data_IF_066070813899
#
_entry.id   IF_066070813899
#
_cell.length_a   1.000
_cell.length_b   1.000
_cell.length_c   1.000
_cell.angle_alpha   90.00
_cell.angle_beta   90.00
_cell.angle_gamma   90.00
#
_symmetry.space_group_name_H-M   'P 1'
#
loop_
_entity.id
_entity.type
_entity.pdbx_description
1 polymer ?
#
# COMPACT_ATOMS: atom_id res chain seq x y z
N UNK A 1 60.95 21.66 -42.77
CA UNK A 1 60.42 20.65 -41.95
C UNK A 1 59.28 21.29 -40.46
N UNK A 2 59.18 22.51 -40.14
CA UNK A 2 58.78 22.62 -38.71
C UNK A 2 56.84 23.30 -39.39
N UNK A 3 56.82 23.59 -40.40
CA UNK A 3 55.67 24.31 -40.68
C UNK A 3 54.33 23.22 -40.65
N UNK A 4 54.93 21.75 -41.15
CA UNK A 4 53.79 20.69 -40.46
C UNK A 4 53.77 20.16 -39.29
N UNK A 5 54.31 20.68 -38.32
CA UNK A 5 54.01 20.31 -37.05
C UNK A 5 52.91 21.51 -36.22
N UNK A 6 53.15 22.37 -36.92
CA UNK A 6 52.10 23.23 -36.41
C UNK A 6 50.49 23.85 -36.83
N UNK A 7 50.56 22.45 -37.85
CA UNK A 7 48.94 22.67 -38.41
C UNK A 7 48.54 21.48 -38.05
N UNK A 8 49.42 20.49 -37.37
CA UNK A 8 48.83 19.17 -36.85
C UNK A 8 48.24 19.80 -35.43
N UNK A 9 48.99 20.67 -34.70
CA UNK A 9 48.36 20.74 -33.45
C UNK A 9 47.29 21.63 -33.49
N UNK A 10 46.78 22.44 -34.38
CA UNK A 10 45.74 23.47 -34.16
C UNK A 10 44.53 22.61 -34.97
N UNK A 11 44.52 21.44 -35.75
CA UNK A 11 43.52 20.15 -35.94
C UNK A 11 43.70 19.53 -35.12
N UNK A 12 44.38 19.20 -33.82
CA UNK A 12 43.93 18.38 -32.68
C UNK A 12 43.23 19.50 -31.69
N UNK A 13 43.51 20.57 -31.40
CA UNK A 13 43.20 21.48 -30.41
C UNK A 13 41.32 22.03 -30.69
N UNK A 14 41.46 21.68 -32.32
CA UNK A 14 39.65 22.29 -32.84
C UNK A 14 38.81 20.50 -32.45
N UNK A 15 39.37 19.20 -32.45
CA UNK A 15 38.82 18.17 -32.44
C UNK A 15 37.87 18.00 -31.22
N UNK A 16 39.34 18.56 -30.05
CA UNK A 16 39.28 18.06 -28.49
C UNK A 16 38.17 19.49 -27.71
N UNK A 17 38.14 20.93 -28.32
CA UNK A 17 36.91 21.68 -28.33
C UNK A 17 35.46 21.28 -28.28
N UNK A 18 35.49 20.83 -29.78
CA UNK A 18 34.01 20.16 -30.82
C UNK A 18 33.60 19.07 -29.33
N UNK A 19 34.39 17.90 -29.03
CA UNK A 19 34.08 16.76 -27.98
C UNK A 19 33.58 17.55 -27.06
N UNK A 20 34.06 18.41 -26.30
CA UNK A 20 33.58 19.19 -25.11
C UNK A 20 32.10 19.67 -25.27
N UNK A 21 31.86 20.35 -26.40
CA UNK A 21 30.84 21.31 -26.45
C UNK A 21 29.72 20.02 -26.51
N UNK A 22 29.72 19.12 -27.27
CA UNK A 22 28.57 18.14 -27.35
C UNK A 22 28.20 17.19 -26.04
N UNK A 23 29.63 17.05 -25.45
CA UNK A 23 29.20 16.28 -24.40
C UNK A 23 28.52 17.30 -23.40
N UNK A 24 28.45 18.27 -22.89
CA UNK A 24 28.04 19.32 -22.48
C UNK A 24 26.60 19.64 -22.34
N UNK A 25 25.92 19.74 -24.45
CA UNK A 25 24.76 19.70 -24.47
C UNK A 25 24.15 18.39 -24.31
N UNK A 26 24.93 17.06 -24.15
CA UNK A 26 24.40 15.81 -24.42
C UNK A 26 23.99 15.75 -22.64
N UNK A 27 24.79 16.40 -22.17
CA UNK A 27 24.30 16.31 -20.61
C UNK A 27 23.78 17.15 -20.18
N UNK A 28 23.47 18.45 -20.73
CA UNK A 28 21.89 19.22 -20.24
C UNK A 28 20.92 18.79 -20.89
N UNK A 29 20.96 18.30 -21.84
CA UNK A 29 19.49 17.50 -22.43
C UNK A 29 19.56 16.28 -21.92
N UNK A 30 20.31 15.31 -21.56
CA UNK A 30 19.66 14.23 -20.33
C UNK A 30 18.94 14.88 -18.70
N UNK A 31 19.74 15.93 -18.03
CA UNK A 31 19.03 16.69 -17.38
C UNK A 31 17.95 17.08 -17.26
N UNK A 32 17.52 17.93 -18.31
CA UNK A 32 16.25 18.07 -18.61
C UNK A 32 15.02 17.26 -18.88
N UNK A 33 15.93 16.54 -19.35
CA UNK A 33 14.67 15.18 -19.61
C UNK A 33 14.76 14.49 -18.12
N UNK A 34 15.74 13.97 -17.37
CA UNK A 34 15.10 13.40 -16.20
C UNK A 34 13.92 14.30 -15.61
N UNK A 35 14.45 15.50 -15.33
CA UNK A 35 13.35 16.89 -14.72
C UNK A 35 12.28 16.34 -15.33
N UNK A 36 12.05 16.81 -16.75
CA UNK A 36 10.84 16.29 -17.28
C UNK A 36 9.69 14.92 -16.76
N UNK A 37 10.31 14.15 -16.42
CA UNK A 37 10.21 12.84 -16.46
C UNK A 37 9.38 12.26 -14.72
N UNK A 38 10.02 13.23 -13.81
CA UNK A 38 9.98 12.83 -12.37
C UNK A 38 9.10 13.51 -11.96
N UNK A 39 8.09 14.12 -12.11
CA UNK A 39 6.88 14.94 -11.83
C UNK A 39 5.58 14.67 -12.05
N UNK A 40 5.05 13.70 -11.62
CA UNK A 40 3.04 14.00 -12.03
C UNK A 40 2.87 14.23 -11.03
N UNK A 41 2.22 15.12 -11.27
CA UNK A 41 1.87 16.53 -10.23
C UNK A 41 0.29 15.78 -9.23
N UNK A 42 0.62 15.60 -8.21
CA UNK A 42 -0.61 15.23 -7.19
C UNK A 42 -1.36 16.61 -6.57
N UNK A 43 -0.79 17.60 -7.06
CA UNK A 43 -1.35 18.93 -6.26
C UNK A 43 -2.43 19.37 -7.57
N UNK A 44 -2.42 19.15 -8.19
CA UNK A 44 -3.52 19.07 -9.26
C UNK A 44 -4.80 18.38 -9.47
N UNK A 45 -5.15 17.25 -8.87
CA UNK A 45 -5.48 16.48 -8.78
C UNK A 45 -6.99 16.37 -7.68
N UNK A 46 -8.08 16.33 -8.54
CA UNK A 46 -9.20 16.90 -7.55
C UNK A 46 -9.78 15.65 -6.35
N UNK A 47 -10.41 15.94 -5.39
CA UNK A 47 -10.50 15.03 -4.36
C UNK A 47 -11.07 13.85 -4.59
N UNK A 48 -11.84 13.39 -5.80
CA UNK A 48 -12.54 12.51 -6.52
C UNK A 48 -11.66 11.95 -7.03
N UNK A 49 -10.72 12.43 -7.97
CA UNK A 49 -9.69 11.99 -8.33
C UNK A 49 -8.40 10.83 -7.87
N UNK A 50 -8.40 11.94 -6.66
CA UNK A 50 -7.07 11.30 -5.33
C UNK A 50 -8.09 10.05 -4.65
N UNK A 51 -9.07 10.22 -4.34
CA UNK A 51 -9.90 9.00 -3.90
C UNK A 51 -10.04 7.65 -4.52
N UNK A 52 -10.16 7.85 -5.78
CA UNK A 52 -10.06 6.67 -6.69
C UNK A 52 -8.98 6.04 -6.81
N UNK A 53 -7.89 7.37 -6.56
CA UNK A 53 -6.02 6.94 -6.98
C UNK A 53 -5.78 5.45 -5.58
N UNK A 54 -6.41 6.54 -4.98
CA UNK A 54 -5.89 5.80 -3.16
C UNK A 54 -6.66 4.50 -3.41
N UNK A 55 -8.12 3.94 -4.10
CA UNK A 55 -8.52 2.67 -3.68
C UNK A 55 -8.01 1.87 -5.36
N UNK A 56 -7.59 2.53 -5.71
CA UNK A 56 -7.09 1.59 -6.79
C UNK A 56 -5.59 1.37 -6.47
N UNK A 57 -4.52 1.97 -5.55
CA UNK A 57 -3.42 1.62 -4.99
C UNK A 57 -3.46 0.62 -3.95
N UNK A 58 -5.12 0.41 -3.54
CA UNK A 58 -5.74 -0.20 -1.89
C UNK A 58 -5.77 -1.83 -2.76
N UNK A 59 -6.36 -1.95 -4.17
CA UNK A 59 -6.99 -3.04 -4.45
C UNK A 59 -5.50 -3.79 -4.85
N UNK A 60 -4.56 -2.59 -5.98
CA UNK A 60 -3.23 -3.42 -5.84
C UNK A 60 -2.46 -3.98 -5.07
N UNK A 61 -1.95 -3.31 -4.11
CA UNK A 61 -1.48 -3.77 -2.89
C UNK A 61 -1.86 -5.35 -2.45
N UNK A 62 -3.38 -5.48 -2.53
CA UNK A 62 -4.43 -6.24 -1.74
C UNK A 62 -3.78 -7.39 -3.18
N UNK A 63 -4.15 -7.43 -4.16
CA UNK A 63 -4.07 -8.16 -5.12
C UNK A 63 -2.46 -8.86 -5.57
N UNK A 64 -1.73 -8.17 -5.07
CA UNK A 64 -0.06 -8.27 -4.53
C UNK A 64 0.00 -9.28 -3.97
N UNK A 65 -0.49 -9.13 -2.25
CA UNK A 65 -0.57 -9.86 -1.03
C UNK A 65 -1.19 -11.15 -1.02
N UNK A 66 -2.47 -11.41 -2.09
CA UNK A 66 -2.95 -12.39 -1.59
C UNK A 66 -2.51 -13.66 -2.28
N UNK A 67 -1.85 -13.87 -3.28
CA UNK A 67 -1.10 -15.15 -3.77
C UNK A 67 -0.33 -15.68 -3.19
N UNK A 68 0.50 -14.47 -2.33
CA UNK A 68 1.99 -15.11 -1.50
C UNK A 68 1.35 -15.48 0.15
N UNK A 69 -0.20 -15.51 0.54
CA UNK A 69 -0.85 -15.53 1.68
C UNK A 69 -0.48 -14.44 2.48
N UNK A 70 0.01 -13.16 1.93
CA UNK A 70 0.44 -12.01 2.65
C UNK A 70 -1.26 -11.21 3.38
N UNK A 71 -2.25 -11.79 2.77
CA UNK A 71 -3.49 -10.50 2.91
C UNK A 71 -4.53 -11.46 2.83
N UNK A 72 -4.46 -11.69 4.49
CA UNK A 72 -5.77 -12.40 5.24
C UNK A 72 -6.82 -11.71 6.20
N UNK A 73 -7.44 -10.35 6.03
CA UNK A 73 -8.24 -9.84 6.30
C UNK A 73 -9.20 -10.40 7.00
N UNK A 74 -9.94 -10.15 7.73
CA UNK A 74 -11.04 -10.77 8.97
C UNK A 74 -12.71 -9.55 8.30
N UNK A 75 -12.57 -8.65 7.07
CA UNK A 75 -13.35 -7.75 6.93
C UNK A 75 -13.60 -7.62 5.39
N UNK A 76 -14.70 -7.64 4.89
CA UNK A 76 -15.27 -8.27 3.23
C UNK A 76 -14.39 -7.14 1.86
N UNK A 77 -14.16 -6.06 2.81
CA UNK A 77 -13.32 -4.87 2.23
C UNK A 77 -11.58 -4.66 3.44
N UNK A 78 -10.60 -4.44 2.95
CA UNK A 78 -9.42 -4.14 3.22
C UNK A 78 -9.69 -2.82 4.12
N UNK A 79 -9.59 -2.87 5.53
CA UNK A 79 -9.12 -2.36 5.91
C UNK A 79 -7.68 -1.37 5.99
N UNK A 80 -7.79 -0.11 6.57
CA UNK A 80 -6.61 1.03 6.22
C UNK A 80 -5.59 0.15 7.02
N UNK A 81 -5.59 0.00 7.98
CA UNK A 81 -4.71 -0.84 8.77
C UNK A 81 -3.92 -2.18 8.52
N UNK A 82 -4.87 -2.64 7.49
CA UNK A 82 -3.78 -3.72 6.78
C UNK A 82 -3.09 -3.67 5.80
N UNK A 83 -3.57 -2.26 5.22
CA UNK A 83 -1.92 -1.77 4.27
C UNK A 83 -1.41 -0.80 5.10
N UNK A 84 -1.52 -0.08 6.25
CA UNK A 84 -0.34 0.71 6.47
C UNK A 84 0.37 0.09 7.52
N UNK A 85 -0.46 -0.93 7.99
CA UNK A 85 0.35 -1.43 9.21
C UNK A 85 -0.11 -2.99 9.85
N UNK A 86 1.08 -3.80 9.42
CA UNK A 86 0.39 -5.12 9.98
C UNK A 86 0.29 -5.45 11.41
N UNK A 87 -0.88 -6.61 11.58
CA UNK A 87 -1.04 -7.18 12.81
C UNK A 87 0.49 -7.67 13.45
N UNK A 88 1.65 -7.10 14.47
CA UNK A 88 2.14 -7.72 15.43
C UNK A 88 3.54 -7.54 15.47
N UNK A 89 4.18 -6.38 14.31
CA UNK A 89 5.49 -6.07 14.04
C UNK A 89 6.03 -5.08 12.88
N UNK A 90 5.90 -3.90 13.77
CA UNK A 90 6.73 -2.96 13.14
C UNK A 90 6.67 -2.60 10.88
N UNK A 91 7.27 -2.20 10.33
CA UNK A 91 6.77 -2.03 9.37
C UNK A 91 6.83 -3.61 8.15
N UNK A 92 5.94 -3.48 7.69
CA UNK A 92 5.80 -4.74 6.55
C UNK A 92 4.84 -5.64 6.69
N UNK A 93 4.34 -5.00 5.77
CA UNK A 93 2.89 -5.28 4.55
C UNK A 93 2.27 -7.09 4.63
N UNK A 94 2.40 -7.91 6.09
CA UNK A 94 1.35 -9.30 5.75
C UNK A 94 -0.02 -8.95 6.50
N UNK A 95 -0.97 -8.30 6.14
CA UNK A 95 -1.89 -8.37 7.41
C UNK A 95 -2.56 -10.54 7.70
N UNK A 96 -2.88 -10.67 8.64
CA UNK A 96 -3.32 -11.87 9.11
C UNK A 96 -4.40 -11.94 10.27
N UNK A 97 -5.01 -10.69 9.79
CA UNK A 97 -6.55 -10.01 11.14
C UNK A 97 -7.50 -11.48 11.01
N UNK A 98 -7.39 -12.48 10.00
CA UNK A 98 -8.15 -13.58 10.33
C UNK A 98 -7.77 -14.80 11.46
N UNK A 99 -6.57 -15.17 11.50
CA UNK A 99 -5.64 -15.84 12.27
C UNK A 99 -6.15 -15.24 13.60
N UNK A 100 -5.76 -13.98 13.80
CA UNK A 100 -6.36 -13.48 15.25
C UNK A 100 -7.49 -13.47 15.37
N UNK A 101 -8.65 -13.20 14.58
CA UNK A 101 -9.91 -13.35 15.06
C UNK A 101 -10.18 -14.63 14.97
N UNK A 102 -9.77 -15.70 14.66
CA UNK A 102 -9.92 -16.94 14.81
C UNK A 102 -9.49 -17.92 16.09
N UNK A 103 -8.45 -17.53 16.78
CA UNK A 103 -7.90 -17.58 17.57
C UNK A 103 -8.63 -16.51 19.33
N UNK A 104 -9.37 -15.73 18.84
CA UNK A 104 -9.67 -14.71 19.92
C UNK A 104 -9.14 -13.84 19.77
N UNK A 105 -8.17 -13.51 19.64
CA UNK A 105 -7.11 -12.44 19.64
C UNK A 105 -7.94 -10.82 19.25
N UNK A 106 -7.84 -9.82 19.98
CA UNK A 106 -8.87 -8.55 19.93
C UNK A 106 -8.16 -8.12 18.31
N UNK A 107 -9.12 -8.07 17.46
CA UNK A 107 -8.89 -6.94 16.14
C UNK A 107 -8.36 -5.57 16.07
N UNK A 108 -8.01 -4.66 15.66
CA UNK A 108 -7.84 -3.74 15.29
C UNK A 108 -9.02 -2.55 15.37
N UNK A 109 -9.50 -1.68 15.89
CA UNK A 109 -10.40 -0.65 15.82
C UNK A 109 -11.03 -0.57 14.58
N UNK A 110 -10.57 -0.30 13.92
CA UNK A 110 -11.18 0.19 12.16
C UNK A 110 -11.65 -1.52 12.15
N UNK A 111 -11.13 -2.47 11.94
CA UNK A 111 -11.95 -3.89 12.59
C UNK A 111 -13.80 -4.26 13.14
N UNK A 112 -12.74 -4.10 14.36
CA UNK A 112 -14.58 -3.97 15.03
C UNK A 112 -15.49 -2.70 14.90
N UNK A 113 -15.49 -1.42 14.59
CA UNK A 113 -16.35 -0.99 14.06
C UNK A 113 -17.25 -2.00 12.44
N UNK A 114 -16.62 -1.79 11.32
CA UNK A 114 -16.93 -2.85 10.50
C UNK A 114 -17.64 -4.20 10.96
N UNK A 115 -17.36 -4.98 11.78
CA UNK A 115 -17.90 -5.97 12.15
C UNK A 115 -19.45 -5.90 12.95
N UNK A 116 -19.12 -4.47 13.48
CA UNK A 116 -20.21 -4.63 14.51
C UNK A 116 -21.31 -3.40 13.24
N UNK A 117 -20.48 -2.92 12.83
CA UNK A 117 -22.01 -2.48 11.56
C UNK A 117 -22.62 -3.17 10.38
N UNK A 118 -21.64 -4.70 10.22
CA UNK A 118 -21.96 -5.62 9.37
C UNK A 118 -21.17 -6.07 8.24
N UNK A 119 -19.82 -5.43 7.93
CA UNK A 119 -19.18 -5.40 7.03
C UNK A 119 -18.12 -6.42 7.37
N UNK A 120 -18.01 -7.17 8.16
CA UNK A 120 -17.20 -8.18 8.73
C UNK A 120 -17.04 -9.49 7.67
N UNK A 121 -16.34 -10.21 7.36
CA UNK A 121 -16.14 -11.59 6.73
C UNK A 121 -17.66 -12.70 6.84
N UNK A 122 -18.47 -12.66 6.77
CA UNK A 122 -19.50 -13.38 6.95
C UNK A 122 -19.24 -14.88 7.27
N UNK A 123 -18.20 -15.33 6.91
CA UNK A 123 -17.37 -16.87 6.91
C UNK A 123 -17.13 -16.95 8.62
N UNK A 124 -16.62 -15.79 9.21
CA UNK A 124 -15.80 -15.54 10.29
C UNK A 124 -17.17 -14.88 11.73
N UNK A 125 -18.00 -14.78 10.84
CA UNK A 125 -19.38 -14.36 11.82
C UNK A 125 -19.38 -15.35 13.30
N UNK A 126 -18.91 -16.53 13.83
CA UNK A 126 -18.91 -17.34 14.98
C UNK A 126 -17.82 -16.79 15.72
N UNK A 127 -16.46 -16.19 15.24
CA UNK A 127 -15.33 -15.62 16.18
C UNK A 127 -15.76 -14.10 16.89
N UNK A 128 -16.12 -13.73 15.93
CA UNK A 128 -16.10 -11.97 16.38
C UNK A 128 -16.54 -11.78 17.42
N UNK A 129 -17.28 -12.58 18.29
CA UNK A 129 -17.81 -11.95 19.70
C UNK A 129 -16.86 -12.21 20.71
N UNK A 130 -16.31 -13.42 20.38
CA UNK A 130 -15.44 -13.91 21.38
C UNK A 130 -14.21 -13.01 21.34
N UNK A 131 -13.41 -12.84 19.72
CA UNK A 131 -12.11 -11.70 19.44
C UNK A 131 -12.40 -10.51 19.70
N UNK A 132 -13.55 -9.90 19.45
CA UNK A 132 -14.15 -8.57 20.58
C UNK A 132 -13.93 -8.47 21.83
N UNK A 133 -14.06 -9.28 22.86
CA UNK A 133 -14.47 -9.91 23.62
C UNK A 133 -12.91 -9.95 24.68
N UNK A 134 -11.86 -10.06 23.91
CA UNK A 134 -10.50 -10.69 24.54
C UNK A 134 -10.26 -9.59 25.46
N UNK A 135 -10.62 -7.48 24.77
CA UNK A 135 -10.10 -6.70 25.39
C UNK A 135 -11.14 -6.11 26.00
N UNK A 136 -12.79 -6.45 26.00
CA UNK A 136 -13.82 -5.24 26.26
C UNK A 136 -14.75 -6.37 27.56
N UNK A 137 -14.34 -7.58 26.99
CA UNK A 137 -15.04 -8.46 28.62
C UNK A 137 -16.64 -8.59 27.93
N UNK A 138 -17.09 -8.27 27.03
CA UNK A 138 -18.43 -7.95 26.91
C UNK A 138 -19.16 -8.31 25.71
N UNK A 139 -18.65 -10.30 26.03
CA UNK A 139 -19.18 -11.31 24.89
C UNK A 139 -20.27 -11.70 24.95
N UNK A 140 -21.36 -11.47 25.82
CA UNK A 140 -22.99 -11.64 25.92
C UNK A 140 -23.42 -10.66 25.59
N UNK A 141 -23.25 -9.48 25.58
CA UNK A 141 -23.34 -8.13 24.59
C UNK A 141 -23.55 -8.03 23.12
N UNK A 142 -22.10 -8.95 22.98
CA UNK A 142 -21.32 -8.86 21.29
C UNK A 142 -22.06 -9.73 20.59
N UNK A 143 -22.38 -10.84 20.93
CA UNK A 143 -23.13 -12.32 21.05
C UNK A 143 -24.69 -11.73 20.14
N UNK A 144 -25.22 -10.54 20.64
CA UNK A 144 -26.68 -10.03 20.50
C UNK A 144 -26.30 -9.25 19.24
N UNK A 145 -25.38 -8.90 19.23
CA UNK A 145 -25.05 -7.49 18.24
C UNK A 145 -24.57 -8.16 17.14
N UNK A 146 -23.83 -9.25 16.71
CA UNK A 146 -23.40 -9.85 15.97
C UNK A 146 -24.33 -11.22 15.62
N UNK A 147 -25.17 -11.21 16.01
CA UNK A 147 -26.60 -12.70 15.38
C UNK A 147 -27.59 -11.94 14.86
N UNK A 148 -27.60 -10.42 15.51
CA UNK A 148 -28.44 -9.35 14.79
C UNK A 148 -28.23 -8.99 12.64
N UNK A 149 -26.55 -8.54 13.05
CA UNK A 149 -25.76 -8.32 11.91
C UNK A 149 -25.38 -9.15 11.25
N UNK A 150 -25.28 -10.26 11.47
CA UNK A 150 -25.10 -11.88 10.82
C UNK A 150 -25.94 -12.34 10.14
N UNK A 151 -27.12 -12.60 10.98
CA UNK A 151 -28.25 -13.93 10.42
C UNK A 151 -27.72 -15.36 11.44
N UNK A 152 -26.99 -15.16 12.84
CA UNK A 152 -26.73 -16.22 13.38
C UNK A 152 -26.88 -16.25 14.59
N UNK A 153 -27.45 -17.45 15.00
CA UNK A 153 -27.69 -17.53 16.41
C UNK A 153 -26.91 -17.55 17.19
N UNK A 154 -27.00 -16.78 18.46
CA UNK A 154 -25.97 -16.33 19.87
C UNK A 154 -25.48 -17.86 20.20
N UNK A 155 -26.16 -18.87 20.12
CA UNK A 155 -25.32 -20.45 20.83
C UNK A 155 -24.85 -20.93 19.81
N UNK A 156 -24.80 -20.45 18.22
CA UNK A 156 -23.61 -21.04 17.41
C UNK A 156 -22.56 -19.82 17.21
N UNK A 157 -22.57 -19.18 18.23
CA UNK A 157 -21.22 -17.94 18.17
C UNK A 157 -20.40 -18.92 19.63
N UNK A 158 -18.96 -18.59 19.13
CA UNK A 158 -18.11 -19.24 20.28
C UNK A 158 -17.74 -18.82 21.23
#
# INVERSE_FOLDING_TARGET
MEVVKFLWRFKMIRKKTWFGINLIVLLGFLIAFVTSSTGTSFEHMDMDEKRDTFISLKEDIQQDLMPKHGYRCCLVKPCTYCIEKTPGHGEGAVCDCLSDVVNGVHPCGECIGEILEGHGNPYLKEYFAEAIAEKTGQKKALKKIISKKYDVAEDDQK
#
